data_IF_471890335679
#
_entry.id   IF_471890335679
#
_cell.length_a   1.000
_cell.length_b   1.000
_cell.length_c   1.000
_cell.angle_alpha   90.00
_cell.angle_beta   90.00
_cell.angle_gamma   90.00
#
_symmetry.space_group_name_H-M   'P 1'
#
loop_
_entity.id
_entity.type
_entity.pdbx_description
1 polymer ?
#
# COMPACT_ATOMS: atom_id res chain seq x y z
N UNK A 1 30.82 -66.55 1.29
CA UNK A 1 30.93 -67.35 2.73
C UNK A 1 29.53 -67.09 3.36
N UNK A 2 28.98 -67.98 4.05
CA UNK A 2 27.45 -67.81 4.38
C UNK A 2 27.23 -67.96 5.85
N UNK A 3 26.23 -67.57 6.10
CA UNK A 3 25.16 -67.95 7.27
C UNK A 3 24.53 -66.56 7.66
N UNK A 4 23.57 -66.06 7.55
CA UNK A 4 22.62 -67.05 8.11
C UNK A 4 21.87 -66.38 9.76
N UNK A 5 20.73 -65.92 10.23
CA UNK A 5 20.13 -66.02 11.27
C UNK A 5 18.59 -65.36 10.89
N UNK A 6 17.24 -65.64 10.60
CA UNK A 6 15.88 -65.81 11.34
C UNK A 6 14.86 -64.77 11.79
N UNK A 7 14.56 -63.85 10.88
CA UNK A 7 12.92 -64.25 10.86
C UNK A 7 12.17 -64.51 12.03
N UNK A 8 11.24 -63.71 12.12
CA UNK A 8 10.26 -64.06 12.19
C UNK A 8 8.64 -63.05 11.52
N UNK A 9 7.46 -64.03 11.64
CA UNK A 9 6.39 -63.65 10.58
C UNK A 9 5.42 -63.51 11.63
N UNK A 10 4.36 -62.84 11.08
CA UNK A 10 3.00 -62.49 11.37
C UNK A 10 2.44 -61.33 12.08
N UNK A 11 1.24 -60.69 11.76
CA UNK A 11 0.55 -60.60 11.15
C UNK A 11 -0.33 -59.29 10.28
N UNK A 12 -0.57 -59.35 9.31
CA UNK A 12 -1.46 -58.03 8.57
C UNK A 12 -2.77 -58.30 8.76
N UNK A 13 -4.00 -57.07 9.10
CA UNK A 13 -4.86 -56.90 7.89
C UNK A 13 -4.94 -55.40 8.59
N UNK A 14 -6.66 -55.15 7.46
CA UNK A 14 -6.82 -55.33 6.16
C UNK A 14 -7.25 -53.79 5.90
N UNK A 15 -6.93 -53.29 4.61
CA UNK A 15 -7.40 -52.14 3.76
C UNK A 15 -8.19 -52.12 3.78
N UNK A 16 -9.24 -50.93 4.27
CA UNK A 16 -10.90 -50.78 3.95
C UNK A 16 -10.82 -49.98 2.76
N UNK A 17 -11.18 -49.88 1.59
CA UNK A 17 -11.29 -49.28 0.47
C UNK A 17 -12.49 -47.97 0.86
N UNK A 18 -12.13 -46.75 0.54
CA UNK A 18 -13.39 -45.95 0.86
C UNK A 18 -12.85 -44.85 -0.74
N UNK A 19 -13.95 -45.39 -1.76
CA UNK A 19 -14.26 -44.69 -2.74
C UNK A 19 -15.52 -43.87 -2.45
N UNK A 20 -14.83 -42.88 -2.51
CA UNK A 20 -15.79 -41.31 -4.17
C UNK A 20 -15.13 -39.48 -3.75
N UNK A 21 -14.93 -39.25 -5.07
CA UNK A 21 -15.54 -38.38 -5.62
C UNK A 21 -14.51 -36.80 -5.38
N UNK A 22 -14.21 -36.67 -6.38
CA UNK A 22 -13.13 -35.37 -7.01
C UNK A 22 -13.52 -33.68 -6.49
N UNK A 23 -12.32 -32.73 -5.97
CA UNK A 23 -13.00 -31.53 -6.18
C UNK A 23 -12.87 -30.85 -4.44
N UNK A 24 -11.86 -31.00 -4.40
CA UNK A 24 -11.01 -29.84 -3.11
C UNK A 24 -10.18 -28.75 -3.86
N UNK A 25 -10.49 -27.10 -4.41
CA UNK A 25 -9.90 -26.67 -4.63
C UNK A 25 -9.20 -25.54 -3.96
N UNK A 26 -7.67 -25.65 -4.01
CA UNK A 26 -7.50 -25.02 -2.88
C UNK A 26 -7.64 -23.13 -2.82
N UNK A 27 -8.78 -23.04 -1.85
CA UNK A 27 -9.11 -21.56 -1.44
C UNK A 27 -7.66 -20.82 -1.33
N UNK A 28 -7.82 -20.10 -2.12
CA UNK A 28 -6.61 -19.15 -1.96
C UNK A 28 -6.98 -17.70 -1.65
N UNK A 29 -7.06 -17.54 -0.85
CA UNK A 29 -7.33 -16.78 0.17
C UNK A 29 -6.40 -15.04 0.13
N UNK A 30 -6.21 -14.17 -0.74
CA UNK A 30 -5.45 -13.18 -1.09
C UNK A 30 -5.07 -12.17 0.40
N UNK A 31 -4.56 -12.08 0.70
CA UNK A 31 -4.50 -10.42 1.95
C UNK A 31 -3.95 -9.64 1.62
N UNK A 32 -3.99 -8.27 1.46
CA UNK A 32 -3.33 -7.04 0.94
C UNK A 32 -1.94 -6.60 1.15
N UNK A 33 -1.22 -6.03 0.50
CA UNK A 33 -0.28 -5.04 0.58
C UNK A 33 -0.82 -3.73 0.90
N UNK A 34 0.03 -3.14 1.68
CA UNK A 34 0.24 -1.50 2.06
C UNK A 34 -0.98 -0.38 1.62
N UNK A 35 -1.41 -0.49 0.35
CA UNK A 35 -1.88 1.03 -0.16
C UNK A 35 -3.28 0.48 -0.98
N UNK A 36 -3.79 -1.10 -0.46
CA UNK A 36 -5.43 -1.39 -0.85
C UNK A 36 -5.62 -2.18 0.61
N UNK A 37 -6.15 -1.27 1.56
CA UNK A 37 -7.24 -2.10 1.96
C UNK A 37 -8.21 -2.73 1.96
N UNK A 38 -8.67 -4.04 2.48
CA UNK A 38 -9.40 -4.33 2.41
C UNK A 38 -10.05 -5.18 4.13
N UNK A 39 -11.83 -4.87 3.77
CA UNK A 39 -12.42 -6.02 4.71
C UNK A 39 -12.51 -5.89 6.12
N UNK A 40 -13.65 -4.66 6.33
CA UNK A 40 -14.03 -4.89 7.12
C UNK A 40 -15.60 -5.14 7.49
N UNK A 41 -15.56 -6.32 8.33
CA UNK A 41 -16.65 -7.10 8.77
C UNK A 41 -16.83 -7.87 10.03
N UNK A 42 -16.66 -7.29 10.57
CA UNK A 42 -16.78 -7.57 12.47
C UNK A 42 -16.71 -6.71 13.54
N UNK A 43 -17.90 -6.37 14.22
CA UNK A 43 -18.14 -5.94 15.81
C UNK A 43 -17.89 -5.10 16.26
N UNK A 44 -19.02 -4.24 16.39
CA UNK A 44 -19.50 -3.57 17.75
C UNK A 44 -19.77 -3.89 19.16
N UNK A 45 -19.49 -3.01 20.18
CA UNK A 45 -19.59 -3.11 21.90
C UNK A 45 -18.11 -3.32 22.05
N UNK A 46 -18.09 -2.27 23.22
CA UNK A 46 -18.23 -2.26 24.52
C UNK A 46 -17.61 -0.71 25.30
N UNK A 47 -18.53 0.24 26.07
CA UNK A 47 -18.21 1.04 26.91
C UNK A 47 -17.28 2.42 27.16
N UNK A 48 -17.93 3.44 27.23
CA UNK A 48 -17.66 4.79 28.42
C UNK A 48 -16.64 5.15 29.48
N UNK A 49 -16.66 6.47 29.61
CA UNK A 49 -15.94 6.96 30.60
C UNK A 49 -14.89 7.36 30.37
N UNK A 50 -14.15 8.69 30.35
CA UNK A 50 -14.95 9.69 31.62
C UNK A 50 -14.79 11.13 30.81
N UNK A 51 -14.92 12.47 30.31
CA UNK A 51 -15.42 13.06 31.86
C UNK A 51 -14.78 14.11 32.09
N UNK A 52 -14.38 15.30 31.37
CA UNK A 52 -14.04 16.39 32.45
C UNK A 52 -14.45 17.59 31.85
N UNK A 53 -15.87 18.47 32.06
CA UNK A 53 -15.64 19.98 31.36
C UNK A 53 -15.06 20.86 31.98
N UNK A 54 -14.81 22.02 30.96
CA UNK A 54 -14.01 23.10 31.44
C UNK A 54 -15.23 24.05 30.66
N UNK A 55 -15.76 25.48 31.11
CA UNK A 55 -16.39 26.37 31.36
C UNK A 55 -15.09 27.75 31.51
N UNK A 56 -15.61 28.43 30.17
CA UNK A 56 -15.35 29.80 30.65
C UNK A 56 -15.41 30.46 31.34
N UNK A 57 -14.78 31.34 31.95
CA UNK A 57 -14.98 32.78 32.43
C UNK A 57 -13.97 33.78 32.46
N UNK A 58 -14.10 35.39 32.24
CA UNK A 58 -13.20 36.49 32.30
C UNK A 58 -12.81 36.80 33.51
N UNK A 59 -11.70 37.40 33.40
CA UNK A 59 -11.80 38.71 34.29
C UNK A 59 -10.72 39.95 33.47
N UNK A 60 -10.87 41.00 34.24
CA UNK A 60 -10.24 42.09 33.71
C UNK A 60 -9.49 42.94 34.83
N UNK A 61 -8.54 43.63 34.46
CA UNK A 61 -7.61 44.82 35.48
C UNK A 61 -5.97 44.33 35.70
N UNK A 62 -4.87 45.12 35.83
CA UNK A 62 -4.78 46.62 35.08
C UNK A 62 -3.68 46.97 35.64
N UNK A 63 -3.36 48.03 35.10
CA UNK A 63 -2.17 49.03 35.73
C UNK A 63 -1.12 49.03 35.53
N UNK A 64 0.44 49.77 34.85
CA UNK A 64 0.89 50.52 35.92
C UNK A 64 2.25 51.06 34.45
N UNK A 65 3.24 51.39 34.18
CA UNK A 65 4.57 51.70 33.24
C UNK A 65 4.92 52.49 34.51
N UNK A 66 6.46 52.37 34.54
CA UNK A 66 7.14 53.44 34.28
C UNK A 66 8.58 53.62 33.13
N UNK A 67 8.59 54.36 31.94
CA UNK A 67 9.60 55.06 31.30
C UNK A 67 10.92 54.87 31.67
N UNK A 68 11.93 54.50 30.69
CA UNK A 68 12.83 55.00 30.17
C UNK A 68 12.95 55.56 28.58
N UNK A 69 12.94 56.82 28.17
CA UNK A 69 13.41 57.84 27.25
C UNK A 69 15.27 57.30 26.96
N UNK A 70 15.37 56.95 25.55
CA UNK A 70 16.78 57.67 25.07
C UNK A 70 16.28 58.05 24.01
N UNK A 71 17.10 59.06 23.34
CA UNK A 71 16.98 60.17 22.45
C UNK A 71 17.57 59.52 20.52
N UNK A 72 16.68 59.57 19.92
CA UNK A 72 17.09 59.67 18.55
C UNK A 72 17.93 60.26 18.43
N UNK A 73 19.65 60.30 18.10
CA UNK A 73 20.30 61.28 16.99
C UNK A 73 19.97 60.71 15.77
N UNK A 74 19.39 61.54 14.58
CA UNK A 74 19.24 60.98 12.98
C UNK A 74 20.90 61.75 12.66
N UNK A 75 21.67 60.60 12.08
CA UNK A 75 22.69 61.31 11.56
C UNK A 75 22.31 60.83 9.70
N UNK A 76 21.80 61.64 9.01
CA UNK A 76 21.81 61.17 7.40
C UNK A 76 23.34 60.73 6.92
N UNK A 77 23.83 60.26 6.44
CA UNK A 77 25.05 59.95 5.49
C UNK A 77 24.87 59.47 4.78
N UNK A 78 24.93 59.64 3.01
CA UNK A 78 25.13 59.23 1.98
C UNK A 78 26.24 58.58 1.81
N UNK A 79 25.72 56.87 1.67
CA UNK A 79 26.73 55.84 1.01
C UNK A 79 26.29 55.22 0.13
N UNK A 80 26.59 55.22 -0.98
CA UNK A 80 26.80 54.41 -2.72
C UNK A 80 26.11 53.62 -2.55
N UNK A 81 25.29 53.09 -3.55
CA UNK A 81 24.80 51.90 -4.03
C UNK A 81 25.79 50.73 -4.44
N UNK A 82 25.81 49.51 -3.67
CA UNK A 82 26.54 48.52 -4.19
C UNK A 82 25.51 47.57 -4.56
N UNK A 83 25.72 47.23 -6.11
CA UNK A 83 25.02 46.14 -6.26
C UNK A 83 24.83 44.89 -5.71
N UNK A 84 23.47 44.72 -5.45
CA UNK A 84 23.57 43.05 -4.94
C UNK A 84 24.20 41.87 -6.04
N UNK A 85 25.18 41.39 -5.26
CA UNK A 85 25.49 40.06 -5.41
C UNK A 85 24.52 39.61 -6.09
N UNK A 86 23.83 38.98 -7.43
CA UNK A 86 23.16 37.35 -7.39
C UNK A 86 22.96 36.92 -6.57
N UNK A 87 22.09 36.63 -5.37
CA UNK A 87 21.53 35.57 -4.61
C UNK A 87 21.63 33.95 -5.25
N UNK A 88 22.60 33.49 -5.55
CA UNK A 88 22.49 32.30 -5.95
C UNK A 88 21.49 31.60 -5.78
N UNK A 89 20.45 30.90 -6.80
CA UNK A 89 19.38 30.10 -6.51
C UNK A 89 19.71 29.01 -4.81
N UNK A 90 18.81 29.01 -4.11
CA UNK A 90 18.94 28.23 -2.99
C UNK A 90 18.62 26.74 -3.28
N UNK A 91 19.45 25.72 -3.55
CA UNK A 91 19.24 24.54 -3.77
C UNK A 91 18.26 23.94 -3.70
N UNK A 92 17.58 23.14 -5.13
CA UNK A 92 16.04 22.84 -4.65
C UNK A 92 15.63 21.83 -3.59
N UNK A 93 14.17 21.96 -3.11
CA UNK A 93 13.96 21.63 -1.39
C UNK A 93 13.53 20.37 -1.81
N UNK A 94 14.67 18.89 -1.42
CA UNK A 94 14.28 18.07 -1.50
C UNK A 94 12.91 17.32 -1.75
N UNK A 95 12.44 16.90 -2.81
CA UNK A 95 10.84 16.50 -2.15
C UNK A 95 11.44 15.10 -1.16
N UNK A 96 9.81 15.36 -0.34
CA UNK A 96 9.74 14.54 0.50
C UNK A 96 9.39 12.90 -0.12
N UNK A 97 9.65 11.84 0.43
CA UNK A 97 10.06 10.17 -0.19
C UNK A 97 8.68 10.28 0.69
N UNK A 98 7.77 9.01 -0.99
CA UNK A 98 6.99 8.27 -1.14
C UNK A 98 6.89 6.54 -0.59
N UNK A 99 6.48 5.87 -0.23
CA UNK A 99 6.63 4.31 -0.33
C UNK A 99 5.91 3.71 -0.38
N UNK A 100 5.79 2.56 -1.24
CA UNK A 100 4.37 1.92 -1.68
C UNK A 100 4.82 0.52 -1.94
N UNK A 101 4.37 -0.40 -1.42
CA UNK A 101 4.37 -2.10 -1.93
C UNK A 101 3.05 -2.53 -2.53
N UNK A 102 3.30 -3.23 -3.13
CA UNK A 102 2.04 -3.88 -3.96
C UNK A 102 2.45 -5.77 -4.21
N UNK A 103 1.63 -6.50 -3.53
CA UNK A 103 1.39 -7.41 -3.89
C UNK A 103 1.29 -8.19 -5.62
N UNK A 104 2.11 -9.40 -5.76
CA UNK A 104 2.05 -9.57 -7.12
C UNK A 104 0.90 -10.75 -6.46
N UNK A 105 -0.36 -9.86 -7.38
CA UNK A 105 -1.43 -10.78 -7.78
C UNK A 105 -1.24 -10.92 -9.27
N UNK A 106 -1.50 -10.40 -9.73
CA UNK A 106 -1.47 -10.48 -11.39
C UNK A 106 -3.07 -9.91 -11.75
N UNK A 107 -4.04 -9.91 -10.47
CA UNK A 107 -5.45 -9.60 -10.73
C UNK A 107 -5.62 -8.26 -9.89
N UNK A 108 -5.60 -7.16 -10.58
CA UNK A 108 -5.35 -5.80 -10.15
C UNK A 108 -7.36 -5.52 -10.63
N UNK A 109 -7.86 -5.27 -9.76
CA UNK A 109 -9.40 -4.36 -10.33
C UNK A 109 -9.65 -3.34 -10.18
N UNK A 110 -11.17 -2.76 -10.47
CA UNK A 110 -11.22 -1.27 -10.75
C UNK A 110 -11.22 -0.89 -9.26
N UNK A 111 -11.89 -1.28 -8.57
CA UNK A 111 -11.44 -0.93 -6.71
C UNK A 111 -10.04 -0.55 -6.35
N UNK A 112 -9.46 -1.38 -7.09
CA UNK A 112 -7.40 -1.17 -6.54
C UNK A 112 -7.50 0.17 -7.43
N UNK A 113 -7.58 0.13 -8.85
CA UNK A 113 -7.54 1.26 -9.86
C UNK A 113 -7.71 2.47 -9.36
N UNK A 114 -9.21 2.95 -9.24
CA UNK A 114 -9.71 3.88 -8.41
C UNK A 114 -9.90 4.25 -7.47
N UNK A 115 -9.19 3.51 -6.43
CA UNK A 115 -9.08 3.80 -5.04
C UNK A 115 -7.98 4.36 -4.54
N UNK A 116 -6.44 3.59 -5.75
CA UNK A 116 -5.03 3.59 -4.90
C UNK A 116 -4.15 3.61 -6.14
N UNK A 117 -4.01 2.89 -7.04
CA UNK A 117 -3.77 3.19 -8.11
C UNK A 117 -3.12 4.32 -8.53
N UNK A 118 -4.78 5.09 -9.39
CA UNK A 118 -4.83 6.33 -9.91
C UNK A 118 -4.22 7.52 -9.11
N UNK A 119 -4.01 7.50 -7.12
CA UNK A 119 -3.63 8.39 -7.06
C UNK A 119 -2.30 8.34 -6.44
N UNK A 120 -1.52 7.22 -6.87
CA UNK A 120 -0.38 7.23 -7.01
C UNK A 120 0.40 7.89 -8.18
N UNK A 121 -0.21 7.66 -9.27
CA UNK A 121 0.14 8.83 -10.71
C UNK A 121 0.04 10.02 -10.40
N UNK A 122 -0.50 10.38 -9.51
CA UNK A 122 -0.33 12.05 -8.78
C UNK A 122 0.44 12.20 -7.85
N UNK A 123 0.82 11.15 -7.50
CA UNK A 123 1.59 11.79 -6.30
C UNK A 123 3.46 11.41 -6.53
N UNK A 124 3.72 10.86 -7.84
CA UNK A 124 5.04 10.91 -8.60
C UNK A 124 5.47 12.07 -9.07
N UNK A 125 4.68 13.06 -9.44
CA UNK A 125 5.35 14.50 -9.62
C UNK A 125 5.16 15.49 -8.25
N UNK A 126 4.89 14.97 -7.67
CA UNK A 126 4.74 15.99 -6.03
C UNK A 126 6.36 15.15 -4.89
N UNK A 127 6.14 14.14 -5.35
CA UNK A 127 7.07 13.41 -4.51
C UNK A 127 7.98 12.61 -5.10
N UNK A 128 9.32 12.01 -4.29
CA UNK A 128 10.02 11.67 -4.79
C UNK A 128 9.18 10.09 -4.83
N UNK A 129 8.86 9.34 -5.29
CA UNK A 129 8.06 8.06 -5.16
C UNK A 129 8.65 6.52 -5.20
N UNK A 130 8.69 5.72 -4.83
CA UNK A 130 9.19 4.10 -4.69
C UNK A 130 7.71 3.34 -4.26
N UNK A 131 7.65 2.73 -6.10
CA UNK A 131 6.62 1.72 -6.04
C UNK A 131 7.43 0.26 -5.97
N UNK A 132 6.96 -0.01 -5.18
CA UNK A 132 7.29 -2.00 -5.83
C UNK A 132 6.67 -3.21 -5.42
N UNK A 133 7.04 -4.21 -6.23
CA UNK A 133 6.34 -5.26 -6.13
C UNK A 133 7.07 -6.12 -4.93
N UNK A 134 6.07 -6.58 -3.68
CA UNK A 134 6.68 -7.56 -2.58
C UNK A 134 6.10 -8.95 -2.41
N UNK A 135 7.35 -9.37 -3.56
CA UNK A 135 7.19 -10.81 -3.99
C UNK A 135 7.79 -11.37 -2.94
N UNK A 136 8.80 -10.81 -2.01
CA UNK A 136 9.13 -11.06 -0.54
C UNK A 136 7.82 -11.69 0.48
N UNK A 137 7.10 -10.42 0.25
CA UNK A 137 6.09 -10.77 1.04
C UNK A 137 5.04 -11.87 0.64
N UNK A 138 4.48 -11.69 -0.52
CA UNK A 138 3.86 -13.08 -1.07
C UNK A 138 4.35 -14.53 -0.64
N UNK A 139 5.63 -14.71 -0.20
CA UNK A 139 5.84 -16.04 -0.38
C UNK A 139 5.49 -16.43 1.33
N UNK A 140 4.70 -15.69 2.09
CA UNK A 140 4.93 -15.40 4.03
C UNK A 140 3.35 -16.31 3.97
N UNK A 141 2.76 -16.76 2.76
CA UNK A 141 1.33 -18.03 2.73
C UNK A 141 1.57 -18.45 1.93
N UNK A 142 0.56 -20.08 1.89
CA UNK A 142 1.02 -20.73 0.33
C UNK A 142 0.96 -19.99 -0.96
N UNK A 143 1.67 -20.05 -1.85
CA UNK A 143 1.78 -19.46 -3.17
C UNK A 143 2.13 -20.60 -4.23
N UNK A 144 1.86 -20.27 -5.63
CA UNK A 144 2.22 -21.23 -6.71
C UNK A 144 3.13 -20.44 -7.32
N UNK A 145 4.42 -21.86 -6.86
CA UNK A 145 5.46 -20.85 -7.75
C UNK A 145 6.00 -20.99 -8.61
N UNK A 146 5.33 -21.47 -9.68
CA UNK A 146 5.18 -21.34 -11.18
C UNK A 146 5.11 -19.84 -11.87
N UNK A 147 3.90 -19.63 -10.84
CA UNK A 147 3.28 -18.43 -11.07
C UNK A 147 3.42 -16.78 -10.54
N UNK A 148 3.87 -17.33 -9.56
CA UNK A 148 4.86 -15.70 -9.28
C UNK A 148 5.65 -15.15 -10.28
N UNK A 149 6.29 -15.13 -10.16
CA UNK A 149 7.18 -14.44 -11.32
C UNK A 149 6.52 -13.93 -12.39
N UNK A 150 5.31 -14.97 -13.15
CA UNK A 150 3.98 -13.96 -13.95
C UNK A 150 3.41 -13.04 -13.51
N UNK A 151 2.99 -13.42 -12.15
CA UNK A 151 2.16 -12.16 -11.36
C UNK A 151 2.83 -10.92 -11.16
N UNK A 152 4.08 -11.01 -11.16
CA UNK A 152 5.02 -9.84 -10.28
C UNK A 152 5.36 -9.21 -11.78
N UNK A 153 5.60 -9.79 -12.99
CA UNK A 153 5.77 -9.38 -14.25
C UNK A 153 4.60 -8.40 -14.52
N UNK A 154 3.53 -9.32 -14.22
CA UNK A 154 2.08 -8.79 -14.90
C UNK A 154 1.29 -7.44 -14.20
N UNK A 155 1.90 -7.44 -12.71
CA UNK A 155 1.51 -6.39 -11.67
C UNK A 155 2.35 -5.45 -12.41
N UNK A 156 3.63 -5.50 -12.70
CA UNK A 156 4.58 -4.57 -12.84
C UNK A 156 4.40 -3.73 -14.05
N UNK A 157 3.44 -4.02 -14.99
CA UNK A 157 3.19 -4.01 -16.23
C UNK A 157 1.98 -3.23 -16.12
N UNK A 158 0.95 -3.98 -15.21
CA UNK A 158 -0.28 -3.17 -14.96
C UNK A 158 -0.12 -1.62 -14.50
N UNK A 159 1.04 -1.62 -13.84
CA UNK A 159 1.10 -0.14 -12.85
C UNK A 159 1.79 0.05 -13.63
N UNK A 160 2.42 0.22 -14.71
CA UNK A 160 3.04 1.35 -15.69
C UNK A 160 2.36 1.20 -16.69
N UNK A 161 1.44 0.70 -17.16
CA UNK A 161 -0.03 0.69 -18.32
C UNK A 161 -0.72 1.79 -17.31
N UNK A 162 -1.08 1.60 -16.10
CA UNK A 162 -2.13 2.84 -15.61
C UNK A 162 -1.50 3.67 -15.45
N UNK A 163 -0.18 4.30 -15.85
CA UNK A 163 0.39 5.90 -16.26
C UNK A 163 1.73 6.05 -14.77
N UNK A 164 2.21 5.09 -14.09
CA UNK A 164 3.49 5.29 -13.29
C UNK A 164 4.67 5.04 -14.57
N UNK A 165 5.55 6.60 -14.01
CA UNK A 165 6.20 6.81 -14.87
C UNK A 165 7.74 6.38 -14.39
N UNK A 166 9.06 5.29 -15.23
CA UNK A 166 9.53 4.87 -14.47
C UNK A 166 11.06 6.41 -14.25
N UNK A 167 10.69 7.47 -15.45
CA UNK A 167 11.80 8.22 -15.35
C UNK A 167 11.19 9.43 -13.92
N UNK A 168 10.10 9.28 -13.82
CA UNK A 168 9.28 9.89 -12.38
C UNK A 168 9.09 9.57 -10.98
N UNK A 169 9.62 8.17 -11.07
CA UNK A 169 9.39 7.12 -10.10
C UNK A 169 10.48 5.76 -9.97
N UNK A 170 10.69 5.77 -8.77
CA UNK A 170 11.16 4.38 -9.20
C UNK A 170 10.32 3.15 -9.04
N UNK A 171 10.45 1.84 -9.95
CA UNK A 171 9.79 0.73 -9.81
C UNK A 171 10.29 0.04 -10.05
N UNK A 172 10.29 -1.24 -8.66
CA UNK A 172 11.20 -2.45 -9.28
C UNK A 172 10.24 -2.99 -8.19
N UNK A 173 10.71 -4.93 -8.08
CA UNK A 173 10.96 -5.67 -7.88
C UNK A 173 11.41 -5.97 -6.15
N UNK A 174 10.89 -6.44 -5.18
CA UNK A 174 11.42 -6.40 -3.65
C UNK A 174 13.22 -7.21 -3.19
N UNK A 175 12.51 -8.24 -4.16
CA UNK A 175 13.67 -9.35 -4.22
C UNK A 175 14.69 -8.73 -5.29
N UNK A 176 14.74 -7.90 -5.73
CA UNK A 176 16.00 -7.25 -6.57
C UNK A 176 16.72 -6.32 -5.62
N UNK A 177 16.41 -5.97 -4.47
CA UNK A 177 17.14 -5.00 -3.79
C UNK A 177 17.28 -5.76 -2.28
N UNK A 178 18.50 -6.48 -1.99
CA UNK A 178 18.99 -7.31 -1.14
C UNK A 178 18.72 -6.39 0.35
N UNK A 179 18.75 -5.31 0.23
CA UNK A 179 18.90 -4.45 1.37
C UNK A 179 17.79 -4.57 2.06
N UNK A 180 16.65 -4.96 1.32
CA UNK A 180 15.19 -5.25 2.42
C UNK A 180 15.72 -6.34 3.43
N UNK A 181 16.18 -7.35 3.16
CA UNK A 181 16.24 -8.63 3.97
C UNK A 181 17.50 -8.12 4.67
N UNK A 182 18.73 -7.84 4.93
CA UNK A 182 19.56 -7.16 5.32
C UNK A 182 18.94 -6.36 6.42
N UNK A 183 18.51 -5.30 6.24
CA UNK A 183 17.84 -4.33 7.13
C UNK A 183 17.02 -5.36 7.65
N UNK A 184 15.79 -5.78 7.27
CA UNK A 184 15.03 -7.07 8.34
C UNK A 184 15.51 -7.33 9.05
N UNK A 185 16.86 -8.16 8.99
CA UNK A 185 17.57 -9.30 9.88
C UNK A 185 18.15 -8.07 11.04
N UNK A 186 18.55 -7.08 10.82
CA UNK A 186 19.37 -6.01 11.74
C UNK A 186 17.98 -5.81 12.39
N UNK A 187 16.59 -5.21 12.16
CA UNK A 187 15.73 -4.69 12.99
C UNK A 187 15.04 -5.80 13.48
N UNK A 188 15.10 -7.38 13.42
CA UNK A 188 14.56 -8.31 14.02
C UNK A 188 15.35 -8.12 15.44
N UNK A 189 16.84 -7.90 15.85
CA UNK A 189 17.30 -8.12 16.80
C UNK A 189 17.18 -6.91 17.51
N UNK A 190 16.00 -6.04 17.24
CA UNK A 190 15.94 -4.85 18.13
C UNK A 190 14.39 -5.04 18.30
N UNK A 191 13.30 -6.01 17.65
CA UNK A 191 12.15 -6.16 17.78
C UNK A 191 11.65 -7.21 19.01
N UNK A 192 10.99 -6.82 19.76
CA UNK A 192 10.81 -7.97 20.84
C UNK A 192 9.29 -8.44 20.21
N UNK A 193 9.61 -9.93 20.41
CA UNK A 193 8.61 -10.79 20.04
C UNK A 193 7.21 -10.69 20.04
N UNK A 194 7.53 -9.93 21.42
CA UNK A 194 5.94 -9.60 22.18
C UNK A 194 5.03 -8.51 21.29
N UNK A 195 6.02 -7.70 20.97
CA UNK A 195 5.28 -6.52 19.73
C UNK A 195 4.68 -7.42 18.71
N UNK A 196 4.94 -7.98 18.02
CA UNK A 196 4.99 -9.37 17.02
C UNK A 196 3.56 -10.27 17.15
N UNK A 197 3.22 -10.36 18.59
CA UNK A 197 2.60 -11.68 19.09
C UNK A 197 1.48 -10.79 18.98
N UNK A 198 1.17 -9.45 19.25
CA UNK A 198 0.07 -8.47 19.44
C UNK A 198 -0.58 -8.41 18.10
N UNK A 199 0.20 -8.30 16.87
CA UNK A 199 -0.71 -7.98 15.70
C UNK A 199 -1.79 -8.72 15.43
N UNK A 200 -2.61 -7.91 15.19
CA UNK A 200 -4.04 -8.79 14.71
C UNK A 200 -4.15 -9.25 13.60
N UNK A 201 -3.28 -9.03 12.40
CA UNK A 201 -3.07 -9.68 11.03
C UNK A 201 -2.73 -11.11 11.50
N UNK A 202 -1.30 -10.90 12.12
CA UNK A 202 -0.97 -12.30 12.88
C UNK A 202 -1.64 -13.27 13.27
N UNK A 203 -2.23 -12.96 14.15
CA UNK A 203 -3.52 -13.61 14.96
C UNK A 203 -5.10 -14.25 13.94
N UNK A 204 -5.12 -13.71 12.81
CA UNK A 204 -6.29 -14.00 12.33
C UNK A 204 -5.87 -14.92 11.42
N UNK A 205 -4.19 -14.76 10.65
CA UNK A 205 -4.29 -15.26 9.75
C UNK A 205 -3.54 -16.79 10.27
N UNK A 206 -2.85 -16.62 11.13
CA UNK A 206 -2.26 -18.22 11.81
C UNK A 206 -3.58 -19.02 12.49
N UNK A 207 -4.59 -18.29 12.82
CA UNK A 207 -5.63 -18.86 13.29
C UNK A 207 -6.70 -19.90 11.73
N UNK A 208 -6.73 -19.35 10.54
CA UNK A 208 -7.45 -19.44 9.19
C UNK A 208 -5.85 -20.66 8.43
N UNK A 209 -4.71 -20.44 8.76
CA UNK A 209 -3.76 -21.03 8.61
C UNK A 209 -3.68 -22.47 9.27
N UNK A 210 -4.49 -22.82 10.57
CA UNK A 210 -4.25 -23.92 10.98
C UNK A 210 -2.88 -23.73 12.12
N UNK A 211 -3.10 -22.75 12.99
CA UNK A 211 -1.66 -22.50 14.34
C UNK A 211 -0.25 -23.15 13.90
N UNK A 212 -0.51 -24.61 13.95
CA UNK A 212 0.65 -25.63 13.80
C UNK A 212 1.50 -25.13 12.65
N UNK A 213 0.53 -24.51 11.50
CA UNK A 213 1.43 -24.86 10.22
C UNK A 213 1.82 -23.57 9.73
N UNK A 214 1.79 -22.62 10.59
CA UNK A 214 1.99 -21.18 10.85
C UNK A 214 3.38 -20.79 10.35
N UNK A 215 4.19 -20.91 8.78
CA UNK A 215 5.63 -20.10 8.77
C UNK A 215 6.25 -18.93 9.74
N UNK A 216 7.02 -19.48 9.99
CA UNK A 216 8.29 -18.15 10.74
C UNK A 216 7.93 -16.92 9.76
N UNK A 217 7.86 -16.79 8.95
CA UNK A 217 7.62 -15.77 7.98
C UNK A 217 5.98 -14.83 8.29
N UNK A 218 5.12 -15.32 8.76
CA UNK A 218 3.92 -14.87 8.86
C UNK A 218 4.32 -13.90 10.24
N UNK A 219 5.10 -14.78 11.38
CA UNK A 219 5.39 -13.59 12.14
C UNK A 219 5.91 -12.44 11.84
N UNK A 220 7.04 -13.05 11.21
CA UNK A 220 7.92 -11.50 10.87
C UNK A 220 8.27 -10.79 9.92
N UNK A 221 6.95 -10.75 8.73
CA UNK A 221 6.87 -10.08 7.87
C UNK A 221 6.61 -8.77 8.61
N UNK A 222 5.99 -8.45 9.55
CA UNK A 222 6.04 -6.70 10.24
C UNK A 222 7.36 -5.88 9.94
N UNK A 223 8.28 -6.74 10.34
CA UNK A 223 9.56 -6.00 10.40
C UNK A 223 10.12 -6.14 8.97
N UNK A 224 9.60 -6.97 7.87
CA UNK A 224 10.48 -6.82 7.16
C UNK A 224 9.49 -5.73 6.10
N UNK A 225 8.29 -5.09 6.50
CA UNK A 225 7.54 -4.11 6.45
C UNK A 225 8.06 -2.85 6.73
N UNK A 226 8.62 -2.65 8.16
CA UNK A 226 9.57 -2.01 8.44
C UNK A 226 10.78 -1.34 8.11
N UNK A 227 11.85 -2.78 7.35
CA UNK A 227 12.60 -2.76 6.64
C UNK A 227 12.40 -2.13 5.23
N UNK A 228 11.31 -2.19 4.60
CA UNK A 228 10.91 -1.89 3.60
C UNK A 228 10.70 -0.42 3.19
N UNK A 229 10.45 0.20 4.57
CA UNK A 229 9.88 2.04 4.41
C UNK A 229 11.18 2.45 4.38
N UNK A 230 11.88 2.09 5.69
CA UNK A 230 12.59 2.83 6.57
C UNK A 230 14.37 3.02 5.72
N UNK A 231 14.57 2.22 4.97
CA UNK A 231 15.48 1.99 3.70
C UNK A 231 15.68 3.18 2.86
N UNK A 232 14.47 3.60 2.78
CA UNK A 232 14.25 4.99 1.73
C UNK A 232 14.10 6.81 2.26
N UNK A 233 14.70 6.36 3.73
CA UNK A 233 14.53 7.48 4.68
C UNK A 233 13.02 8.16 3.97
N UNK A 234 11.59 7.19 4.30
CA UNK A 234 10.78 7.31 3.84
C UNK A 234 9.72 8.50 4.63
N UNK A 235 9.26 9.66 3.92
CA UNK A 235 8.69 10.68 4.84
C UNK A 235 6.88 10.28 5.12
N UNK A 236 6.01 9.87 4.28
CA UNK A 236 5.26 9.36 3.99
C UNK A 236 4.73 7.74 3.14
N UNK A 237 3.88 7.08 4.11
CA UNK A 237 3.32 6.18 3.57
C UNK A 237 1.74 6.32 2.93
N UNK A 238 1.22 5.89 2.21
CA UNK A 238 -0.18 5.21 1.77
C UNK A 238 -0.69 4.20 2.17
N UNK A 239 -1.12 3.81 3.27
CA UNK A 239 -1.44 3.02 4.10
C UNK A 239 -3.15 3.08 4.14
N UNK A 240 -3.80 1.61 4.26
CA UNK A 240 -5.31 1.65 4.20
C UNK A 240 -5.66 1.27 5.93
N UNK A 241 -6.67 1.57 5.82
CA UNK A 241 -6.84 1.65 7.51
C UNK A 241 -6.32 0.18 8.21
N UNK A 242 -6.37 -0.81 7.39
CA UNK A 242 -6.29 -2.44 8.00
C UNK A 242 -4.49 -2.36 8.46
N UNK A 243 -4.00 -1.69 7.59
CA UNK A 243 -2.34 -1.53 7.65
C UNK A 243 -1.58 -0.84 8.69
N UNK A 244 -2.76 0.31 9.47
CA UNK A 244 -2.19 1.07 10.55
C UNK A 244 -1.48 1.12 11.40
N UNK A 245 -1.66 -0.59 12.32
CA UNK A 245 -1.37 -1.39 13.11
C UNK A 245 0.17 -2.11 12.54
N UNK A 246 0.46 -2.04 11.16
CA UNK A 246 2.26 -2.23 10.74
C UNK A 246 2.94 -0.93 10.66
N UNK A 247 2.29 0.15 10.56
CA UNK A 247 2.68 1.23 10.02
C UNK A 247 3.46 2.20 11.55
N UNK A 248 2.74 1.28 12.57
CA UNK A 248 2.91 2.11 14.11
C UNK A 248 3.71 1.33 14.60
N UNK A 249 4.14 -0.34 14.20
CA UNK A 249 4.91 -0.82 14.49
C UNK A 249 6.14 -0.67 13.53
N UNK A 250 6.18 0.12 12.67
CA UNK A 250 7.46 0.71 11.93
C UNK A 250 7.96 2.17 12.14
N UNK A 251 6.99 2.66 13.19
CA UNK A 251 7.59 3.97 13.98
C UNK A 251 8.45 3.60 15.31
N UNK A 252 7.33 2.73 15.86
CA UNK A 252 8.17 2.18 17.04
C UNK A 252 9.39 1.65 17.68
N UNK A 253 9.76 0.92 15.83
CA UNK A 253 11.41 0.27 15.50
C UNK A 253 12.00 1.51 15.25
N UNK A 254 11.53 2.28 14.43
CA UNK A 254 12.38 3.10 13.85
C UNK A 254 13.03 4.21 15.40
N UNK A 255 12.36 4.67 15.90
CA UNK A 255 12.70 5.24 17.41
C UNK A 255 13.31 4.66 18.40
N UNK A 256 13.34 3.08 18.45
CA UNK A 256 13.57 2.27 19.00
C UNK A 256 15.01 1.89 18.69
N UNK A 257 15.25 1.66 17.44
CA UNK A 257 16.69 1.97 16.41
C UNK A 257 17.25 3.35 16.87
N UNK A 258 16.48 4.73 16.35
CA UNK A 258 17.44 5.70 16.80
C UNK A 258 17.86 6.08 18.18
N UNK A 259 17.25 6.01 19.29
CA UNK A 259 17.56 5.91 20.46
C UNK A 259 18.62 4.72 21.16
N UNK A 260 18.42 3.59 20.81
CA UNK A 260 19.71 2.91 21.08
C UNK A 260 21.18 3.10 19.87
N UNK A 261 21.31 3.29 18.54
CA UNK A 261 22.03 3.66 18.13
C UNK A 261 22.48 4.26 17.78
N UNK A 262 21.69 5.52 17.32
CA UNK A 262 21.77 6.79 16.82
C UNK A 262 22.51 8.42 18.18
N UNK A 263 22.17 9.55 17.68
CA UNK A 263 22.61 9.97 18.28
C UNK A 263 24.28 10.32 18.17
N UNK A 264 24.17 10.96 19.54
CA UNK A 264 26.47 10.54 20.20
C UNK A 264 27.07 9.44 20.34
N UNK A 265 26.07 8.65 20.09
CA UNK A 265 26.77 6.63 19.92
C UNK A 265 27.44 6.63 18.50
N UNK A 266 26.28 6.94 17.20
CA UNK A 266 27.02 6.50 16.37
C UNK A 266 27.89 7.71 16.11
N UNK A 267 27.90 8.62 16.03
CA UNK A 267 29.03 9.99 15.95
C UNK A 267 30.00 9.33 16.56
N UNK A 268 30.74 8.83 17.50
CA UNK A 268 31.80 7.89 18.28
C UNK A 268 32.18 7.83 17.46
N UNK A 269 31.57 5.98 16.64
CA UNK A 269 31.99 5.53 15.29
C UNK A 269 32.35 5.92 14.34
N UNK A 270 32.58 7.31 14.05
CA UNK A 270 32.87 8.03 12.73
C UNK A 270 30.91 8.38 11.90
N UNK A 271 30.20 8.53 12.48
CA UNK A 271 29.14 8.45 11.27
C UNK A 271 28.55 9.97 11.70
N UNK A 272 27.62 10.03 10.56
CA UNK A 272 26.88 11.40 11.12
C UNK A 272 26.58 11.73 12.26
N UNK A 273 25.96 11.12 13.12
CA UNK A 273 25.15 11.18 13.80
C UNK A 273 23.92 11.49 13.96
N UNK A 274 23.06 11.99 14.92
CA UNK A 274 21.39 11.92 14.88
C UNK A 274 20.41 10.96 14.76
N UNK A 275 19.65 11.30 14.01
CA UNK A 275 18.66 9.83 13.88
C UNK A 275 18.94 9.18 12.26
N UNK A 276 19.07 7.48 12.65
CA UNK A 276 19.72 6.89 11.52
C UNK A 276 18.17 6.64 10.43
N UNK A 277 17.21 6.64 11.35
CA UNK A 277 15.98 7.00 10.01
C UNK A 277 15.00 7.69 10.82
N UNK A 278 14.10 8.51 9.79
CA UNK A 278 12.96 9.39 9.79
C UNK A 278 11.77 8.16 10.17
N UNK A 279 10.82 8.56 10.86
CA UNK A 279 9.64 8.46 11.42
C UNK A 279 8.33 8.55 10.65
N UNK A 280 7.92 7.39 9.63
CA UNK A 280 7.40 7.69 8.74
C UNK A 280 6.14 8.08 9.37
N UNK A 281 5.12 9.04 8.34
CA UNK A 281 3.71 9.40 8.83
C UNK A 281 2.61 8.24 7.40
N UNK A 282 1.65 8.40 8.13
CA UNK A 282 0.43 7.96 7.24
C UNK A 282 0.17 9.36 6.04
N UNK A 283 0.05 8.64 4.92
CA UNK A 283 0.26 9.78 4.21
C UNK A 283 -1.77 9.20 3.86
N UNK A 284 -2.88 9.87 4.51
CA UNK A 284 -4.15 9.86 4.22
C UNK A 284 -4.14 10.33 2.48
N UNK A 285 -5.01 9.86 1.46
CA UNK A 285 -4.57 9.90 0.31
C UNK A 285 -6.11 10.61 0.50
N UNK A 286 -6.33 12.04 -0.69
CA UNK A 286 -8.13 12.52 -0.42
C UNK A 286 -8.68 11.86 -0.45
N UNK A 287 -9.84 10.59 0.10
CA UNK A 287 -10.81 9.89 -0.34
C UNK A 287 -10.88 9.03 -1.59
N UNK A 288 -9.78 8.72 -2.25
CA UNK A 288 -10.24 7.61 -3.16
C UNK A 288 -11.75 6.96 -3.65
N UNK A 289 -12.10 6.63 -4.30
CA UNK A 289 -13.01 5.93 -4.85
C UNK A 289 -13.70 4.80 -4.06
N UNK A 290 -14.26 4.48 -3.45
CA UNK A 290 -14.73 3.41 -2.38
C UNK A 290 -15.44 2.95 -3.65
N UNK A 291 -14.81 1.48 -4.33
CA UNK A 291 -15.89 1.03 -5.14
C UNK A 291 -16.34 -0.33 -4.62
N UNK A 292 -17.44 -0.39 -4.95
CA UNK A 292 -18.30 -1.54 -4.63
C UNK A 292 -18.30 -2.83 -4.96
N UNK A 293 -18.91 -4.18 -4.76
CA UNK A 293 -19.22 -5.29 -5.67
C UNK A 293 -20.57 -5.16 -6.43
N UNK A 294 -20.40 -5.55 -7.66
CA UNK A 294 -21.15 -5.68 -8.84
C UNK A 294 -22.49 -6.19 -7.99
N UNK A 295 -22.03 -7.20 -7.05
CA UNK A 295 -22.93 -8.10 -6.80
C UNK A 295 -23.91 -7.66 -5.07
N UNK A 296 -22.92 -7.40 -4.35
CA UNK A 296 -23.37 -6.44 -3.32
C UNK A 296 -22.89 -5.31 -3.22
N UNK A 297 -23.96 -4.03 -3.28
CA UNK A 297 -23.42 -2.61 -3.01
C UNK A 297 -22.56 -2.61 -1.82
N UNK A 298 -23.04 -2.69 -0.55
CA UNK A 298 -22.58 -2.97 0.79
C UNK A 298 -21.31 -3.26 0.86
N UNK A 299 -20.56 -4.76 0.61
CA UNK A 299 -19.62 -5.10 -0.03
C UNK A 299 -18.38 -4.30 -0.49
N UNK A 300 -17.07 -3.95 -0.23
CA UNK A 300 -16.13 -3.69 -1.05
C UNK A 300 -15.75 -4.36 -2.31
N UNK A 301 -15.34 -3.91 -3.33
CA UNK A 301 -15.17 -4.82 -4.44
C UNK A 301 -13.50 -5.41 -4.03
N UNK A 302 -13.74 -6.61 -3.78
CA UNK A 302 -12.43 -7.50 -3.43
C UNK A 302 -11.72 -8.82 -4.43
N UNK A 303 -10.65 -8.75 -4.27
CA UNK A 303 -9.66 -9.81 -4.92
C UNK A 303 -10.46 -11.25 -4.20
N UNK A 304 -10.63 -11.46 -3.28
CA UNK A 304 -10.93 -12.63 -2.50
C UNK A 304 -12.28 -12.89 -2.80
N UNK A 305 -13.27 -12.00 -2.76
CA UNK A 305 -14.58 -12.82 -3.39
C UNK A 305 -14.98 -13.85 -4.35
N UNK A 306 -15.49 -14.56 -3.96
CA UNK A 306 -15.73 -15.78 -4.85
C UNK A 306 -16.15 -15.85 -5.68
N UNK A 307 -17.48 -15.07 -6.53
CA UNK A 307 -17.43 -15.03 -7.37
C UNK A 307 -17.00 -13.40 -8.53
N UNK A 308 -16.10 -14.33 -9.27
CA UNK A 308 -15.73 -13.46 -10.37
C UNK A 308 -16.72 -12.18 -10.85
N UNK A 309 -17.89 -12.53 -10.92
CA UNK A 309 -18.94 -11.26 -11.12
C UNK A 309 -19.61 -10.05 -10.08
N UNK A 310 -19.12 -10.17 -9.12
CA UNK A 310 -18.72 -9.31 -8.28
C UNK A 310 -17.61 -8.11 -8.29
N UNK A 311 -16.54 -8.19 -9.02
CA UNK A 311 -15.61 -7.44 -9.50
C UNK A 311 -15.07 -7.56 -11.26
N UNK A 312 -14.65 -6.21 -11.51
CA UNK A 312 -14.31 -5.58 -12.20
C UNK A 312 -12.46 -5.76 -13.11
N UNK A 313 -12.22 -6.54 -13.64
CA UNK A 313 -10.41 -6.79 -13.43
C UNK A 313 -10.10 -6.13 -14.55
N UNK A 314 -9.08 -5.15 -14.72
CA UNK A 314 -8.32 -4.14 -15.48
C UNK A 314 -8.02 -4.72 -16.69
N UNK A 315 -7.86 -6.35 -16.94
CA UNK A 315 -7.97 -6.80 -18.00
C UNK A 315 -8.73 -7.69 -18.39
N UNK A 316 -9.84 -7.67 -17.65
CA UNK A 316 -11.43 -7.87 -18.56
C UNK A 316 -11.25 -7.78 -19.91
N UNK A 317 -11.85 -8.78 -21.11
CA UNK A 317 -12.16 -8.33 -22.36
C UNK A 317 -13.72 -7.75 -22.14
N UNK A 318 -14.00 -7.28 -23.23
CA UNK A 318 -14.92 -6.27 -23.14
C UNK A 318 -16.21 -7.21 -23.68
N UNK A 319 -16.31 -8.13 -23.68
CA UNK A 319 -17.82 -9.03 -24.00
C UNK A 319 -17.70 -9.58 -21.84
N UNK A 320 -16.75 -9.72 -21.70
CA UNK A 320 -16.49 -9.96 -20.22
C UNK A 320 -17.27 -8.99 -19.29
N UNK A 321 -16.96 -7.87 -19.54
CA UNK A 321 -16.88 -6.38 -18.95
C UNK A 321 -18.93 -6.44 -18.86
N UNK A 322 -19.04 -6.14 -20.46
CA UNK A 322 -20.18 -6.47 -20.29
C UNK A 322 -21.16 -7.10 -20.17
N UNK A 323 -20.97 -8.59 -19.62
CA UNK A 323 -21.34 -9.33 -19.17
C UNK A 323 -21.09 -9.36 -17.80
N UNK A 324 -20.57 -8.88 -16.89
CA UNK A 324 -20.90 -8.62 -15.95
C UNK A 324 -21.33 -7.62 -15.62
N UNK A 325 -21.58 -6.32 -16.39
CA UNK A 325 -22.07 -5.15 -16.35
C UNK A 325 -24.00 -5.17 -16.00
N UNK A 326 -23.82 -6.29 -17.08
CA UNK A 326 -25.61 -7.06 -17.16
C UNK A 326 -26.11 -7.07 -15.90
N UNK A 327 -25.42 -8.18 -15.99
CA UNK A 327 -25.42 -9.19 -14.49
C UNK A 327 -25.28 -8.13 -13.26
N UNK A 328 -25.40 -6.96 -12.66
CA UNK A 328 -24.54 -6.40 -11.60
C UNK A 328 -26.47 -6.46 -10.69
N UNK A 329 -25.97 -6.01 -9.86
CA UNK A 329 -27.18 -6.12 -8.66
C UNK A 329 -27.73 -4.82 -9.02
N UNK A 330 -28.86 -4.39 -9.11
CA UNK A 330 -29.47 -3.16 -9.18
C UNK A 330 -31.14 -2.99 -8.36
N UNK A 331 -31.84 -2.26 -7.94
CA UNK A 331 -32.94 -1.72 -7.38
C UNK A 331 -33.97 -2.11 -8.47
N UNK A 332 -35.22 -1.98 -7.65
CA UNK A 332 -36.10 -1.89 -8.86
C UNK A 332 -36.86 -0.69 -8.98
N UNK A 333 -36.42 0.27 -7.89
CA UNK A 333 -36.81 2.12 -8.36
C UNK A 333 -36.88 2.52 -9.39
N UNK A 334 -37.38 3.30 -10.05
CA UNK A 334 -37.31 4.01 -11.26
C UNK A 334 -36.06 5.19 -10.41
N UNK A 335 -35.92 5.48 -11.54
CA UNK A 335 -34.66 7.03 -11.41
C UNK A 335 -33.24 6.20 -11.37
N UNK A 336 -32.30 7.30 -11.22
CA UNK A 336 -31.01 7.08 -11.04
C UNK A 336 -30.54 8.53 -9.84
N UNK A 337 -29.88 8.07 -8.43
CA UNK A 337 -29.75 9.33 -7.95
C UNK A 337 -28.73 8.93 -7.03
N UNK A 338 -28.17 9.77 -7.11
CA UNK A 338 -26.88 9.62 -5.66
C UNK A 338 -27.58 9.76 -5.09
N UNK A 339 -26.64 9.46 -3.42
CA UNK A 339 -27.21 9.91 -1.80
C UNK A 339 -28.21 9.62 -1.28
N UNK A 340 -28.85 8.25 -1.94
CA UNK A 340 -29.81 7.81 -1.27
C UNK A 340 -29.14 6.27 -0.65
N UNK A 341 -29.28 6.66 0.73
CA UNK A 341 -28.30 5.74 1.43
C UNK A 341 -29.23 3.90 1.38
N UNK A 342 -30.60 3.68 0.89
CA UNK A 342 -30.88 2.67 1.01
C UNK A 342 -31.38 2.13 -0.31
N UNK A 343 -30.32 2.66 -1.50
CA UNK A 343 -30.15 2.90 -2.83
C UNK A 343 -28.38 2.32 -2.78
N UNK A 344 -27.73 1.22 -2.48
CA UNK A 344 -26.03 1.58 -2.12
C UNK A 344 -25.92 0.76 -4.15
N UNK A 345 -26.40 0.06 -4.44
CA UNK A 345 -26.01 0.00 -5.68
C UNK A 345 -26.51 0.80 -7.03
N UNK A 346 -26.91 1.92 -6.79
CA UNK A 346 -27.48 3.29 -7.38
C UNK A 346 -26.41 4.39 -7.34
N UNK A 347 -25.81 4.56 -6.26
CA UNK A 347 -24.76 5.01 -5.40
C UNK A 347 -23.40 5.03 -6.20
N UNK A 348 -23.46 3.35 -5.93
CA UNK A 348 -22.18 2.83 -6.49
C UNK A 348 -21.94 2.87 -8.16
N UNK A 349 -22.65 2.64 -8.80
CA UNK A 349 -22.60 2.71 -10.09
C UNK A 349 -22.60 3.76 -10.89
N UNK A 350 -23.47 4.52 -10.22
CA UNK A 350 -23.45 5.99 -10.58
C UNK A 350 -21.59 6.44 -10.45
N UNK A 351 -21.54 6.54 -9.26
CA UNK A 351 -19.91 7.14 -8.57
C UNK A 351 -18.95 6.26 -9.62
N UNK A 352 -19.16 5.30 -10.01
CA UNK A 352 -17.99 4.32 -11.28
C UNK A 352 -18.31 5.23 -12.08
N UNK A 353 -19.70 5.54 -12.41
CA UNK A 353 -19.58 6.27 -14.16
C UNK A 353 -18.87 7.85 -13.74
N UNK A 354 -19.16 8.17 -12.85
CA UNK A 354 -18.58 9.44 -12.38
C UNK A 354 -16.99 9.62 -12.89
N UNK A 355 -16.17 8.66 -11.86
CA UNK A 355 -14.68 8.89 -11.90
C UNK A 355 -14.48 8.22 -13.22
N UNK A 356 -14.76 7.61 -14.32
CA UNK A 356 -14.72 7.07 -15.15
C UNK A 356 -14.48 7.96 -16.35
N UNK A 357 -15.87 8.53 -16.64
CA UNK A 357 -16.04 9.78 -17.50
C UNK A 357 -15.37 11.33 -16.93
N UNK A 358 -15.11 11.26 -15.77
CA UNK A 358 -14.52 12.94 -14.98
C UNK A 358 -15.26 13.39 -15.44
N UNK A 359 -16.63 13.37 -15.51
CA UNK A 359 -17.90 14.26 -15.01
C UNK A 359 -17.91 14.46 -13.36
N UNK A 360 -18.69 15.56 -13.77
CA UNK A 360 -19.48 16.66 -12.10
C UNK A 360 -20.65 15.30 -11.59
N UNK A 361 -20.85 15.63 -10.56
CA UNK A 361 -21.91 15.00 -10.14
C UNK A 361 -23.31 15.71 -11.08
N UNK A 362 -23.34 16.37 -11.17
CA UNK A 362 -24.29 17.43 -11.61
C UNK A 362 -24.35 17.13 -13.04
N UNK A 363 -23.36 17.05 -13.92
CA UNK A 363 -23.82 16.32 -15.04
C UNK A 363 -23.74 15.08 -14.93
N UNK A 364 -23.66 13.99 -14.06
CA UNK A 364 -23.91 12.83 -14.12
C UNK A 364 -25.86 12.85 -13.93
N UNK A 365 -25.81 13.51 -13.25
CA UNK A 365 -27.11 13.42 -12.44
C UNK A 365 -28.14 14.00 -13.75
N UNK A 366 -27.82 14.93 -14.34
CA UNK A 366 -28.33 15.26 -15.88
C UNK A 366 -28.59 14.64 -16.74
N UNK A 367 -27.92 13.99 -17.04
CA UNK A 367 -27.43 13.07 -18.08
C UNK A 367 -28.05 11.90 -18.00
N UNK A 368 -28.05 11.42 -16.65
CA UNK A 368 -29.45 9.80 -16.21
C UNK A 368 -30.24 10.14 -15.67
N UNK A 369 -31.14 11.23 -15.19
CA UNK A 369 -32.13 11.40 -15.26
C UNK A 369 -33.48 11.00 -15.55
N UNK A 370 -33.04 10.59 -17.11
CA UNK A 370 -34.14 9.80 -17.87
C UNK A 370 -34.32 8.35 -18.39
N UNK A 371 -32.93 7.94 -17.92
CA UNK A 371 -32.75 6.43 -18.17
C UNK A 371 -33.00 5.90 -17.22
N UNK A 372 -33.37 4.56 -17.65
CA UNK A 372 -34.10 3.11 -17.09
C UNK A 372 -32.47 2.56 -16.72
N UNK A 373 -32.53 1.22 -15.82
CA UNK A 373 -31.42 0.78 -15.31
C UNK A 373 -30.40 -0.50 -16.67
N UNK A 374 -31.53 -0.66 -17.72
CA UNK A 374 -31.00 -1.09 -19.15
C UNK A 374 -30.47 0.00 -19.91
N UNK A 375 -31.00 0.90 -20.18
CA UNK A 375 -30.13 2.32 -20.56
C UNK A 375 -28.90 2.52 -19.91
N UNK A 376 -28.98 2.87 -18.61
CA UNK A 376 -27.66 3.33 -17.63
C UNK A 376 -26.73 1.76 -18.08
N UNK A 377 -27.22 0.58 -17.65
CA UNK A 377 -25.94 -0.07 -18.01
C UNK A 377 -24.64 -0.26 -19.51
N UNK A 378 -25.82 -0.38 -20.56
CA UNK A 378 -25.06 0.49 -21.28
C UNK A 378 -24.46 1.30 -21.50
N UNK A 379 -24.37 2.38 -21.32
CA UNK A 379 -24.18 3.53 -21.17
C UNK A 379 -22.68 3.41 -20.17
N UNK A 380 -22.96 3.01 -19.07
CA UNK A 380 -21.51 2.63 -18.10
C UNK A 380 -20.63 1.56 -18.57
N UNK A 381 -21.48 0.47 -19.28
CA UNK A 381 -20.79 -0.38 -19.99
C UNK A 381 -19.46 0.15 -21.36
N UNK A 382 -19.89 1.01 -21.75
CA UNK A 382 -19.15 1.91 -22.69
C UNK A 382 -18.01 3.06 -22.14
N UNK A 383 -18.32 3.28 -21.42
CA UNK A 383 -17.93 4.38 -20.35
C UNK A 383 -17.09 3.82 -20.10
N UNK A 384 -16.68 2.30 -19.29
CA UNK A 384 -15.83 1.52 -19.06
C UNK A 384 -14.69 0.92 -19.46
N UNK A 385 -15.62 0.56 -20.97
CA UNK A 385 -14.37 -0.02 -21.88
C UNK A 385 -13.76 1.30 -22.40
N UNK A 386 -13.97 2.38 -22.66
CA UNK A 386 -13.85 3.20 -23.15
C UNK A 386 -12.12 3.63 -22.60
N UNK A 387 -12.48 3.70 -21.00
CA UNK A 387 -11.25 3.90 -19.97
C UNK A 387 -10.47 2.92 -20.18
N UNK A 388 -11.23 1.78 -20.11
CA UNK A 388 -10.14 0.46 -19.70
C UNK A 388 -9.00 0.03 -20.93
N UNK A 389 -9.63 0.55 -22.27
CA UNK A 389 -9.20 -0.16 -23.52
C UNK A 389 -7.57 0.37 -23.91
N UNK A 390 -7.65 1.91 -23.40
CA UNK A 390 -5.82 2.16 -23.39
C UNK A 390 -4.61 2.13 -22.11
N UNK A 391 -5.54 1.74 -21.02
CA UNK A 391 -4.46 0.54 -20.26
C UNK A 391 -4.52 -0.71 -20.85
N UNK A 392 -5.44 -1.23 -21.30
CA UNK A 392 -4.74 -2.78 -22.54
C UNK A 392 -4.17 -2.88 -22.93
N UNK A 393 -4.36 -1.61 -24.20
CA UNK A 393 -3.25 -1.53 -25.10
C UNK A 393 -1.90 -1.18 -24.43
N UNK A 394 -1.59 -0.55 -24.13
CA UNK A 394 -0.77 -0.36 -23.08
C UNK A 394 0.22 -1.79 -22.20
N UNK A 395 -0.52 -2.02 -21.66
CA UNK A 395 -0.44 -3.32 -20.97
C UNK A 395 -0.10 -4.36 -21.93
N UNK A 396 -0.84 -4.42 -22.77
CA UNK A 396 -0.18 -5.76 -24.17
C UNK A 396 1.13 -5.42 -25.11
N UNK A 397 1.25 -3.52 -25.03
CA UNK A 397 2.62 -3.38 -25.21
C UNK A 397 3.88 -3.61 -24.78
N UNK A 398 3.66 -3.68 -23.18
CA UNK A 398 4.46 -3.95 -22.28
C UNK A 398 4.86 -5.07 -22.39
N UNK A 399 3.77 -6.08 -22.14
CA UNK A 399 4.37 -7.41 -22.21
C UNK A 399 4.73 -7.78 -23.20
N UNK A 400 4.31 -7.41 -24.34
CA UNK A 400 4.64 -8.27 -25.82
C UNK A 400 6.36 -7.44 -25.70
N UNK A 401 6.99 -7.10 -24.87
CA UNK A 401 8.54 -6.61 -25.13
C UNK A 401 8.74 -6.86 -23.68
N UNK A 402 9.29 -7.93 -23.13
CA UNK A 402 10.11 -8.20 -21.86
C UNK A 402 11.23 -7.56 -21.78
N UNK A 403 12.07 -7.32 -22.66
CA UNK A 403 13.52 -6.72 -22.81
C UNK A 403 12.79 -5.39 -21.95
N UNK A 404 12.11 -4.43 -22.72
CA UNK A 404 11.71 -3.18 -21.85
C UNK A 404 11.29 -3.38 -20.45
N UNK A 405 10.48 -4.31 -19.83
CA UNK A 405 9.90 -4.20 -18.86
C UNK A 405 11.50 -4.94 -17.52
N UNK A 406 11.98 -5.79 -17.98
CA UNK A 406 13.10 -6.72 -17.31
C UNK A 406 14.34 -5.05 -17.31
N UNK A 407 14.69 -4.30 -18.33
CA UNK A 407 14.97 -2.83 -17.89
C UNK A 407 14.58 -2.01 -17.58
N UNK A 408 13.24 -1.51 -17.40
CA UNK A 408 12.62 -0.97 -16.45
C UNK A 408 12.57 -1.17 -14.81
N UNK A 409 12.60 -2.22 -14.54
CA UNK A 409 12.87 -2.97 -13.27
C UNK A 409 14.15 -2.76 -12.86
N UNK A 410 15.48 -2.90 -13.52
CA UNK A 410 16.91 -3.10 -13.10
C UNK A 410 16.78 -1.71 -13.20
N UNK A 411 16.48 -0.83 -14.00
CA UNK A 411 16.55 0.47 -13.53
C UNK A 411 16.29 0.93 -12.33
N UNK A 412 15.01 0.41 -12.05
CA UNK A 412 14.43 1.40 -10.94
C UNK A 412 14.81 0.46 -9.68
N UNK A 413 15.47 -0.77 -10.06
CA UNK A 413 16.21 -1.50 -8.54
C UNK A 413 17.64 -0.69 -8.11
N UNK A 414 17.85 -0.66 -9.15
CA UNK A 414 19.42 0.31 -9.06
C UNK A 414 19.97 1.64 -8.40
N UNK A 415 18.39 2.65 -9.00
CA UNK A 415 18.31 4.00 -8.13
C UNK A 415 17.55 3.49 -6.23
N UNK A 416 17.07 2.35 -6.52
CA UNK A 416 16.34 1.96 -5.35
C UNK A 416 17.91 1.62 -4.52
N UNK A 417 18.45 0.91 -4.92
CA UNK A 417 19.34 -0.05 -4.43
C UNK A 417 20.64 1.12 -3.68
N UNK A 418 21.28 2.26 -4.49
CA UNK A 418 21.54 3.61 -4.16
C UNK A 418 21.22 4.01 -2.44
N UNK A 419 20.16 4.22 -3.11
CA UNK A 419 19.48 4.91 -1.47
C UNK A 419 19.18 3.93 -0.39
N UNK A 420 19.02 2.66 -0.10
CA UNK A 420 18.61 1.54 0.43
C UNK A 420 20.10 1.29 1.00
N UNK A 421 21.38 0.81 0.09
CA UNK A 421 22.39 0.61 0.48
C UNK A 421 22.93 1.49 1.52
N UNK A 422 22.93 3.23 1.30
CA UNK A 422 23.50 3.91 2.29
C UNK A 422 22.43 4.18 3.35
N UNK A 423 21.48 3.37 3.59
CA UNK A 423 20.89 3.63 4.92
C UNK A 423 21.43 2.11 5.70
N UNK A 424 21.69 1.34 4.51
CA UNK A 424 21.82 -0.27 5.12
C UNK A 424 23.36 0.16 5.75
N UNK A 425 24.37 0.50 5.16
CA UNK A 425 25.56 0.59 5.66
C UNK A 425 25.71 1.98 7.04
N UNK A 426 24.81 3.14 7.24
CA UNK A 426 25.16 3.69 8.24
C UNK A 426 24.28 2.85 9.51
N UNK A 427 23.21 1.79 9.26
CA UNK A 427 23.28 0.88 10.50
C UNK A 427 24.07 0.08 10.55
N UNK A 428 24.62 -0.56 9.72
CA UNK A 428 25.98 -1.47 9.84
C UNK A 428 26.76 -0.75 10.78
N UNK A 429 27.02 0.46 10.52
CA UNK A 429 28.19 1.31 11.14
C UNK A 429 27.46 1.45 12.61
N UNK A 430 26.69 1.90 12.70
CA UNK A 430 25.39 2.33 13.97
C UNK A 430 25.57 1.36 15.16
N UNK A 431 25.84 -0.34 14.40
CA UNK A 431 25.67 -1.02 15.45
C UNK A 431 26.75 -1.75 15.47
N UNK A 432 27.56 -1.41 14.83
CA UNK A 432 29.50 -1.58 15.28
C UNK A 432 29.89 -3.02 14.56
N UNK A 433 29.67 -3.02 13.06
CA UNK A 433 29.69 -3.76 12.69
C UNK A 433 31.11 -3.75 11.85
N UNK A 434 31.92 -4.91 11.70
CA UNK A 434 33.24 -4.74 10.91
C UNK A 434 32.92 -4.73 9.49
N UNK A 435 33.63 -3.25 8.96
CA UNK A 435 32.91 -2.68 7.63
C UNK A 435 33.95 -3.77 6.52
N UNK A 436 33.17 -4.13 5.69
CA UNK A 436 33.77 -4.54 4.50
C UNK A 436 35.11 -4.08 3.73
#
# INVERSE_FOLDING_TARGET
>A
MSRALLSHILHRPPLLAYARSPSSHPLSCALNAWAVGADADTFFYVSRRLGFARRSRSGVRGGALPSRLRALRLNCSAAEATASADEAPAPPARKKRVVSGVQPTGMVHLGNYLGAIKNWVALQDLYETFFFIVDLHAITLPYDAPELSKATRSTAAIYLACGIDSSKASIFVQSHVRAHIELMWLLSSSTPIGWLNKMIQFKEKSRKAGNENVGVALLTYPVLMASDILLYQSDLVPVGEDQTQHLELTREISERVNNLYGGRKWKKLGGRGGSLFKVPEALIPPAGARVMSLTDGLSKMSKSAPSDLSRINLLDPKDVIVNKIKRCKTDSLPGLEFDNPERPECKNLLSVYQIITGKTKEEVVSECQDMNWGTFKVTLTDALIDHLQPIQVRYEEIMSDPGYLDNVLLNGAGKASEIADATLNNVYQAMGFLRR
#
